data_IF_657708458027
#
_entry.id   IF_657708458027
#
_cell.length_a   1.000
_cell.length_b   1.000
_cell.length_c   1.000
_cell.angle_alpha   90.00
_cell.angle_beta   90.00
_cell.angle_gamma   90.00
#
_symmetry.space_group_name_H-M   'P 1'
#
loop_
_entity.id
_entity.type
_entity.pdbx_description
1 polymer ?
#
# COMPACT_ATOMS: atom_id res chain seq x y z
N UNK A 1 7.14 2.59 -16.25
CA UNK A 1 6.89 1.23 -16.40
C UNK A 1 5.63 1.25 -15.61
N UNK A 2 4.66 0.18 -15.35
CA UNK A 2 3.36 -0.22 -14.99
C UNK A 2 3.02 -1.57 -14.63
N UNK A 3 2.48 -1.88 -14.05
CA UNK A 3 2.05 -3.42 -14.09
C UNK A 3 0.39 -3.22 -13.74
N UNK A 4 -0.47 -3.99 -14.20
CA UNK A 4 -2.01 -4.74 -14.68
C UNK A 4 -2.42 -5.64 -13.82
N UNK A 5 -3.23 -6.22 -13.48
CA UNK A 5 -3.82 -7.12 -13.12
C UNK A 5 -3.35 -7.51 -12.01
N UNK A 6 -3.06 -6.91 -10.86
CA UNK A 6 -2.66 -6.96 -9.18
C UNK A 6 -3.30 -7.63 -8.57
N UNK A 7 -3.78 -7.97 -7.48
CA UNK A 7 -4.54 -8.52 -6.60
C UNK A 7 -3.77 -7.83 -5.36
N UNK A 8 -4.45 -6.88 -4.50
CA UNK A 8 -3.85 -6.36 -3.36
C UNK A 8 -4.64 -6.99 -1.93
N UNK A 9 -3.39 -7.52 -1.75
CA UNK A 9 -3.61 -8.17 0.18
C UNK A 9 -3.09 -7.04 0.73
N UNK A 10 -3.96 -6.67 1.65
CA UNK A 10 -3.88 -5.74 3.27
C UNK A 10 -3.89 -6.98 4.62
N UNK A 11 -2.77 -6.45 5.16
CA UNK A 11 -2.69 -7.39 6.44
C UNK A 11 -1.38 -6.90 8.06
N UNK A 12 -1.27 -7.29 8.77
CA UNK A 12 -0.23 -6.96 10.04
C UNK A 12 0.85 -7.49 9.45
N UNK A 13 1.74 -6.61 10.02
CA UNK A 13 3.11 -6.75 10.31
C UNK A 13 3.81 -7.03 11.31
N UNK A 14 4.77 -7.34 11.89
CA UNK A 14 5.47 -7.00 13.35
C UNK A 14 6.21 -5.87 13.26
N UNK A 15 6.98 -5.34 12.06
CA UNK A 15 7.28 -3.82 12.09
C UNK A 15 6.45 -2.61 11.93
N UNK A 16 4.74 -3.18 11.32
CA UNK A 16 3.92 -2.61 11.85
C UNK A 16 2.92 -2.46 12.95
N UNK A 17 3.28 -3.34 13.67
CA UNK A 17 2.92 -3.08 14.77
C UNK A 17 3.72 -2.08 15.85
N UNK A 18 5.32 -2.33 16.16
CA UNK A 18 5.98 -1.82 16.25
C UNK A 18 6.40 -0.06 16.41
N UNK A 19 5.44 0.09 15.42
CA UNK A 19 5.79 1.13 14.63
C UNK A 19 4.38 2.18 15.15
N UNK A 20 3.43 1.43 15.42
CA UNK A 20 2.32 1.89 15.93
C UNK A 20 2.47 2.21 17.41
N UNK A 21 3.36 1.32 18.12
CA UNK A 21 3.55 1.50 19.75
C UNK A 21 4.54 3.12 19.67
N UNK A 22 5.07 3.27 18.77
CA UNK A 22 6.04 4.41 18.56
C UNK A 22 5.69 5.53 18.29
N UNK A 23 4.30 5.68 17.89
CA UNK A 23 3.45 6.66 17.29
C UNK A 23 3.18 6.64 15.95
N UNK A 24 1.83 7.03 15.68
CA UNK A 24 1.04 6.51 14.44
C UNK A 24 1.64 7.94 13.38
N UNK A 25 2.07 8.72 13.87
CA UNK A 25 2.36 9.94 13.48
C UNK A 25 3.62 10.37 12.81
N UNK A 26 4.78 9.34 13.26
CA UNK A 26 5.92 9.09 13.03
C UNK A 26 6.68 8.52 11.97
N UNK A 27 7.89 9.05 11.69
CA UNK A 27 8.76 8.38 10.26
C UNK A 27 8.46 6.91 10.62
N UNK A 28 8.49 6.13 11.27
CA UNK A 28 8.84 5.01 11.25
C UNK A 28 7.22 4.08 11.27
N UNK A 29 6.61 5.11 11.26
CA UNK A 29 4.87 4.17 10.85
C UNK A 29 4.58 4.25 9.53
N UNK A 30 5.36 5.66 8.81
CA UNK A 30 5.53 5.84 7.32
C UNK A 30 6.33 4.91 6.71
N UNK A 31 7.53 4.35 7.49
CA UNK A 31 8.39 3.57 7.16
C UNK A 31 7.97 2.12 6.84
N UNK A 32 7.17 1.60 7.75
CA UNK A 32 6.73 0.49 8.15
C UNK A 32 5.18 0.38 7.48
N UNK A 33 4.30 1.03 7.29
CA UNK A 33 2.74 0.38 7.06
C UNK A 33 2.89 1.65 5.13
N UNK A 34 3.92 2.74 5.06
CA UNK A 34 3.64 3.63 3.43
C UNK A 34 4.48 2.48 2.60
N UNK A 35 4.42 1.35 2.44
CA UNK A 35 5.22 0.26 1.59
C UNK A 35 4.22 -0.47 0.68
N UNK A 36 4.79 -1.03 -0.12
CA UNK A 36 4.10 -1.96 -1.30
C UNK A 36 4.96 -3.13 -1.59
N UNK A 37 5.09 -4.29 -1.26
CA UNK A 37 5.86 -4.88 -1.64
C UNK A 37 5.50 -5.97 -2.53
N UNK A 38 6.56 -6.16 -3.12
CA UNK A 38 6.29 -7.22 -4.46
C UNK A 38 6.82 -8.61 -4.36
N UNK A 39 6.40 -9.57 -5.25
CA UNK A 39 7.53 -10.53 -6.00
C UNK A 39 8.65 -10.16 -6.51
N UNK A 40 9.57 -10.70 -6.12
CA UNK A 40 11.07 -10.57 -7.05
C UNK A 40 10.66 -11.05 -8.60
N UNK A 41 10.15 -11.18 -9.40
CA UNK A 41 9.43 -11.02 -10.75
C UNK A 41 8.59 -10.37 -11.44
N UNK A 42 7.69 -9.75 -10.41
CA UNK A 42 7.15 -8.58 -10.92
C UNK A 42 7.75 -7.10 -10.40
N UNK A 43 8.86 -7.43 -9.45
CA UNK A 43 9.39 -5.94 -9.18
C UNK A 43 10.35 -5.80 -10.46
N UNK A 44 11.32 -7.13 -10.94
CA UNK A 44 12.14 -7.15 -11.82
C UNK A 44 11.10 -6.43 -13.49
N UNK A 45 9.81 -6.69 -13.61
CA UNK A 45 9.34 -6.15 -14.24
C UNK A 45 8.98 -4.23 -14.31
N UNK A 46 8.48 -4.39 -12.96
CA UNK A 46 8.81 -3.00 -12.97
C UNK A 46 9.94 -1.74 -13.10
N UNK A 47 11.08 -2.19 -13.19
CA UNK A 47 12.36 -1.71 -13.68
C UNK A 47 12.61 -0.69 -12.50
N UNK A 48 12.73 -0.74 -11.59
CA UNK A 48 12.75 0.62 -10.40
C UNK A 48 13.79 -0.09 -9.50
N UNK A 49 13.67 0.42 -8.40
CA UNK A 49 14.56 0.10 -6.86
C UNK A 49 14.18 0.41 -5.81
N UNK A 50 14.42 -0.58 -4.75
CA UNK A 50 13.85 -0.40 -3.60
C UNK A 50 13.99 0.93 -3.39
N UNK A 51 12.45 1.24 -2.92
CA UNK A 51 11.96 2.35 -2.35
C UNK A 51 11.77 3.59 -3.22
N UNK A 52 11.95 2.98 -4.63
CA UNK A 52 11.29 4.19 -4.86
C UNK A 52 9.82 4.18 -5.40
N UNK A 53 8.96 5.63 -5.52
CA UNK A 53 7.68 5.53 -5.08
C UNK A 53 7.28 4.78 -5.94
N UNK A 54 6.08 4.17 -6.27
CA UNK A 54 4.79 3.58 -6.94
C UNK A 54 3.87 4.14 -6.51
N UNK A 55 2.88 4.20 -7.23
CA UNK A 55 1.59 5.03 -7.48
C UNK A 55 0.67 3.82 -7.71
N UNK A 56 0.06 3.29 -6.44
CA UNK A 56 -0.89 1.81 -6.43
C UNK A 56 -2.36 2.68 -6.62
N UNK A 57 -3.16 1.98 -7.56
CA UNK A 57 -4.94 2.21 -8.23
C UNK A 57 -5.58 1.11 -7.93
N UNK A 58 -7.02 1.38 -7.47
CA UNK A 58 -7.66 0.48 -7.32
C UNK A 58 -9.15 1.30 -7.81
N UNK A 59 -10.38 0.38 -7.51
CA UNK A 59 -11.66 0.96 -8.52
C UNK A 59 -12.05 2.44 -7.47
N UNK A 60 -11.33 1.46 -6.03
CA UNK A 60 -11.80 2.83 -4.58
C UNK A 60 -11.08 4.11 -4.33
N UNK A 61 -9.81 4.13 -5.32
CA UNK A 61 -8.89 5.19 -4.78
C UNK A 61 -7.57 4.76 -5.25
N UNK A 62 -6.68 6.08 -5.00
CA UNK A 62 -5.02 5.46 -5.35
C UNK A 62 -3.96 6.30 -4.42
N UNK A 63 -2.70 5.40 -4.35
CA UNK A 63 -2.13 6.14 -2.83
C UNK A 63 -0.62 6.35 -3.91
N UNK A 64 0.20 6.77 -2.84
CA UNK A 64 1.57 6.99 -3.27
C UNK A 64 2.51 6.00 -2.41
N UNK A 65 3.17 4.59 -2.60
CA UNK A 65 3.92 3.89 -1.44
C UNK A 65 5.34 3.89 -1.77
N UNK A 66 5.80 3.32 -1.04
CA UNK A 66 7.59 3.00 -1.24
C UNK A 66 7.43 1.56 -1.56
N UNK A 67 8.39 1.67 -2.89
CA UNK A 67 7.82 -0.30 -3.30
C UNK A 67 9.43 -0.97 -2.89
N UNK A 68 8.74 -2.20 -2.19
CA UNK A 68 9.84 -3.22 -1.87
C UNK A 68 9.91 -4.65 -2.40
N UNK A 69 10.86 -5.59 -1.59
CA UNK A 69 10.93 -6.86 -2.13
C UNK A 69 11.03 -7.60 -0.64
N UNK A 70 10.82 -8.48 -0.42
CA UNK A 70 11.06 -9.18 0.75
C UNK A 70 10.96 -10.55 -0.07
N UNK A 71 12.12 -11.64 1.18
CA UNK A 71 11.81 -13.15 0.93
C UNK A 71 10.46 -13.44 0.99
N UNK A 72 10.01 -13.17 2.25
CA UNK A 72 8.36 -13.93 2.64
C UNK A 72 7.48 -12.82 1.95
N UNK A 73 7.99 -12.23 0.51
CA UNK A 73 7.13 -11.82 -0.14
C UNK A 73 6.49 -12.06 -0.42
N UNK A 74 5.03 -11.47 -1.47
CA UNK A 74 3.60 -12.06 -2.12
C UNK A 74 4.71 -12.80 -2.94
N UNK A 75 3.50 -13.78 -3.51
CA UNK A 75 3.66 -14.53 -4.72
C UNK A 75 3.28 -13.74 -5.70
N UNK A 76 3.92 -13.80 -7.43
CA UNK A 76 3.85 -12.95 -8.20
C UNK A 76 2.32 -12.95 -8.65
N UNK A 77 1.73 -11.44 -8.99
CA UNK A 77 0.57 -11.19 -9.28
C UNK A 77 0.07 -10.78 -8.13
N UNK A 78 0.44 -10.79 -7.12
CA UNK A 78 -0.04 -10.12 -5.65
C UNK A 78 1.27 -8.74 -5.23
N UNK A 79 0.39 -8.29 -4.45
CA UNK A 79 0.82 -7.25 -3.37
C UNK A 79 0.62 -7.11 -2.51
N UNK A 80 1.45 -6.76 -1.53
CA UNK A 80 1.18 -6.59 -0.01
C UNK A 80 0.86 -5.27 0.21
N UNK A 81 0.24 -4.37 1.12
CA UNK A 81 0.10 -3.12 1.70
C UNK A 81 -0.08 -3.72 3.25
N UNK A 82 0.55 -3.03 3.95
CA UNK A 82 0.49 -3.06 5.62
C UNK A 82 -0.54 -2.34 6.12
N UNK A 83 -1.60 -2.75 6.81
CA UNK A 83 -2.83 -2.22 7.29
C UNK A 83 -2.61 -0.57 7.93
N UNK A 84 -3.12 0.35 7.49
CA UNK A 84 -2.90 1.90 7.92
C UNK A 84 -3.88 2.52 7.00
N UNK A 85 -3.31 3.68 6.58
CA UNK A 85 -4.14 5.03 6.45
C UNK A 85 -4.03 5.26 5.04
N UNK A 86 -2.76 4.54 4.36
CA UNK A 86 -2.17 4.23 3.44
C UNK A 86 -2.96 3.08 2.56
N UNK A 87 -3.32 2.07 2.94
CA UNK A 87 -3.70 1.13 2.65
C UNK A 87 -5.31 1.43 2.30
N UNK A 88 -5.72 1.59 3.11
CA UNK A 88 -7.49 2.41 3.48
C UNK A 88 -7.51 3.40 2.05
N UNK A 89 -6.93 4.13 1.70
CA UNK A 89 -7.00 4.80 0.28
C UNK A 89 -7.76 4.09 -0.53
N UNK A 90 -7.26 2.54 -0.84
CA UNK A 90 -7.43 1.55 -1.80
C UNK A 90 -8.68 0.85 -1.09
N UNK A 91 -9.28 0.72 -0.09
CA UNK A 91 -10.13 -0.50 0.63
C UNK A 91 -11.44 -0.30 -0.35
N UNK A 92 -12.23 -1.13 -0.98
CA UNK A 92 -13.56 -1.36 -0.78
C UNK A 92 -14.27 -1.10 0.00
N UNK A 93 -14.70 -0.10 0.68
CA UNK A 93 -15.57 0.02 1.33
C UNK A 93 -17.16 -0.40 1.78
N UNK A 94 -17.24 -1.05 0.65
CA UNK A 94 -18.66 -2.04 0.64
C UNK A 94 -18.41 -3.09 1.77
N UNK A 95 -19.59 -3.14 2.58
CA UNK A 95 -19.34 -4.89 3.97
C UNK A 95 -20.66 -5.46 3.54
N UNK A 96 -20.85 -5.14 2.36
CA UNK A 96 -21.80 -6.86 1.74
C UNK A 96 -22.58 -7.03 2.46
N UNK A 97 -23.17 -5.60 3.72
CA UNK A 97 -24.04 -6.59 4.57
C UNK A 97 -24.08 -6.94 5.68
N UNK A 98 -22.55 -6.83 5.90
CA UNK A 98 -22.11 -7.96 7.38
C UNK A 98 -20.83 -6.84 7.97
N UNK A 99 -21.55 -5.28 7.60
CA UNK A 99 -20.60 -4.62 8.85
C UNK A 99 -18.82 -4.93 8.86
N UNK A 100 -18.24 -5.25 7.95
CA UNK A 100 -16.99 -5.37 7.86
C UNK A 100 -16.54 -5.24 6.54
N UNK A 101 -16.04 -4.08 5.79
CA UNK A 101 -14.95 -3.66 4.88
C UNK A 101 -14.70 -4.71 4.04
N UNK A 102 -14.47 -4.85 2.83
CA UNK A 102 -13.86 -6.08 1.89
C UNK A 102 -12.07 -5.56 1.71
N UNK A 103 -11.52 -5.71 2.72
CA UNK A 103 -9.97 -5.62 3.36
C UNK A 103 -8.67 -6.37 2.50
N UNK A 104 -9.25 -7.26 1.47
CA UNK A 104 -8.22 -8.32 0.70
C UNK A 104 -8.87 -8.63 -0.62
N UNK A 105 -7.80 -8.69 -1.40
CA UNK A 105 -8.30 -9.96 -2.60
C UNK A 105 -8.68 -8.50 -3.83
N UNK A 106 -8.82 -7.27 -3.46
CA UNK A 106 -8.99 -6.06 -4.45
C UNK A 106 -7.77 -6.02 -6.09
N UNK A 107 -8.30 -5.86 -7.15
CA UNK A 107 -7.73 -5.67 -8.44
C UNK A 107 -7.04 -4.32 -8.02
N UNK A 108 -5.66 -4.17 -8.38
CA UNK A 108 -5.02 -2.92 -8.28
C UNK A 108 -4.30 -3.13 -9.68
N UNK A 109 -3.90 -1.58 -10.11
CA UNK A 109 -2.57 -1.66 -10.96
C UNK A 109 -1.62 -0.33 -10.18
N UNK A 110 0.46 -1.01 -10.79
CA UNK A 110 0.82 -0.39 -9.86
C UNK A 110 1.54 0.39 -11.61
N UNK A 111 1.77 1.91 -10.60
CA UNK A 111 2.46 2.70 -11.44
C UNK A 111 3.70 3.75 -10.98
N UNK A 112 5.56 2.94 -11.84
CA UNK A 112 6.58 4.08 -11.00
C UNK A 112 6.19 5.28 -11.23
N UNK A 113 6.23 6.04 -9.86
CA UNK A 113 6.30 7.77 -9.75
C UNK A 113 7.28 7.87 -9.48
N UNK A 114 8.38 8.22 -9.84
CA UNK A 114 10.51 8.44 -9.55
C UNK A 114 10.23 10.20 -8.65
N UNK A 115 9.15 10.89 -9.08
CA UNK A 115 9.07 11.87 -8.45
C UNK A 115 8.31 12.44 -7.81
N UNK A 116 7.44 11.03 -7.24
CA UNK A 116 5.99 10.74 -6.39
C UNK A 116 6.73 11.00 -5.13
N UNK A 117 6.03 11.59 -4.00
CA UNK A 117 5.88 11.62 -2.48
C UNK A 117 5.09 11.01 -1.98
N UNK A 118 5.42 10.05 -1.35
CA UNK A 118 4.61 9.26 -0.15
C UNK A 118 4.25 10.00 1.46
N UNK A 119 3.21 10.49 1.45
CA UNK A 119 3.04 11.55 2.21
C UNK A 119 2.87 10.70 3.93
N UNK A 120 2.99 11.66 4.71
CA UNK A 120 3.13 11.21 6.35
C UNK A 120 1.42 10.86 6.40
N UNK A 121 1.26 10.00 7.45
CA UNK A 121 0.01 9.60 8.17
C UNK A 121 -1.31 10.83 8.27
N UNK A 122 -0.63 12.00 8.71
CA UNK A 122 -1.79 13.08 8.91
C UNK A 122 -1.86 13.76 7.57
N UNK A 123 -0.86 14.34 7.09
CA UNK A 123 -0.79 14.86 5.48
C UNK A 123 -1.96 14.21 5.00
N UNK A 124 -1.50 12.62 4.48
CA UNK A 124 -2.63 11.80 3.95
C UNK A 124 -4.07 11.53 4.44
N UNK A 125 -4.46 11.42 5.76
CA UNK A 125 -5.68 11.70 5.92
C UNK A 125 -6.72 13.20 6.06
N UNK A 126 -5.11 14.35 6.05
CA UNK A 126 -5.93 15.92 5.94
C UNK A 126 -6.33 16.00 4.30
N UNK A 127 -5.93 15.16 3.43
CA UNK A 127 -6.78 15.10 1.99
C UNK A 127 -7.93 14.55 2.12
N UNK A 128 -8.60 13.58 2.81
CA UNK A 128 -10.08 13.14 3.38
C UNK A 128 -10.66 14.48 3.51
N UNK A 129 -11.07 14.85 2.65
CA UNK A 129 -12.27 16.14 2.57
C UNK A 129 -13.52 15.97 3.25
N UNK A 130 -14.27 16.14 4.79
CA UNK A 130 -15.59 16.10 5.63
C UNK A 130 -15.99 16.29 4.41
N UNK A 131 -17.20 15.12 3.95
CA UNK A 131 -18.35 15.54 3.13
C UNK A 131 -19.18 16.51 3.55
#
# INVERSE_FOLDING_TARGET
MSLDNLILLTGRTISQGVALEGGKASRENVRACGICTFDADDFKKLDCLVGTPVKVITDYGEVVLYSTITEEGPHQGIIFIPMGPWANQLVNPSSQGCGTPTYKGMKAKVEVVKSGKVLGAIELIGRLKEA
#
